data_IF_030640391318
#
_entry.id   IF_030640391318
#
_cell.length_a   1.000
_cell.length_b   1.000
_cell.length_c   1.000
_cell.angle_alpha   90.00
_cell.angle_beta   90.00
_cell.angle_gamma   90.00
#
_symmetry.space_group_name_H-M   'P 1'
#
loop_
_entity.id
_entity.type
_entity.pdbx_description
1 polymer ?
#
# COMPACT_ATOMS: atom_id res chain seq x y z
N UNK A 1 15.91 31.75 -27.76
CA UNK A 1 15.37 30.79 -26.26
C UNK A 1 14.65 29.53 -27.15
N UNK A 2 14.89 28.18 -27.30
CA UNK A 2 14.14 27.14 -27.22
C UNK A 2 12.54 26.93 -26.10
N UNK A 3 11.75 27.30 -27.17
CA UNK A 3 10.73 26.93 -25.68
C UNK A 3 10.43 25.74 -25.27
N UNK A 4 10.98 25.40 -23.75
CA UNK A 4 10.57 23.46 -23.65
C UNK A 4 9.36 23.29 -24.10
N UNK A 5 9.39 22.01 -24.54
CA UNK A 5 8.17 21.22 -25.10
C UNK A 5 7.13 21.01 -23.60
N UNK A 6 6.44 21.47 -23.07
CA UNK A 6 5.34 20.79 -21.45
C UNK A 6 5.31 19.55 -22.00
N UNK A 7 4.91 18.54 -20.88
CA UNK A 7 4.95 17.46 -20.93
C UNK A 7 3.66 17.35 -20.47
N UNK A 8 2.44 16.32 -20.49
CA UNK A 8 0.97 15.98 -20.32
C UNK A 8 0.98 14.88 -19.45
N UNK A 9 0.87 14.76 -18.15
CA UNK A 9 0.80 13.77 -17.28
C UNK A 9 -0.58 13.46 -16.83
N UNK A 10 -0.83 12.27 -16.57
CA UNK A 10 -2.39 11.75 -16.36
C UNK A 10 -2.21 10.92 -14.94
N UNK A 11 -3.15 11.69 -13.93
CA UNK A 11 -3.53 11.69 -12.70
C UNK A 11 -4.80 10.63 -12.26
N UNK A 12 -4.46 9.75 -11.48
CA UNK A 12 -6.35 9.84 -10.93
C UNK A 12 -6.82 10.45 -10.05
N UNK A 13 -8.26 11.06 -10.01
CA UNK A 13 -8.70 11.93 -8.84
C UNK A 13 -8.19 11.49 -7.47
N UNK A 14 -8.27 10.53 -6.93
CA UNK A 14 -8.04 9.97 -6.05
C UNK A 14 -6.64 10.29 -5.38
N UNK A 15 -5.56 9.89 -6.48
CA UNK A 15 -3.76 10.70 -6.48
C UNK A 15 -3.61 12.13 -6.40
N UNK A 16 -4.87 12.48 -7.51
CA UNK A 16 -4.58 14.32 -6.92
C UNK A 16 -4.88 14.71 -5.55
N UNK A 17 -6.25 14.31 -5.46
CA UNK A 17 -6.83 15.17 -3.82
C UNK A 17 -6.14 14.14 -2.80
N UNK A 18 -5.85 13.18 -2.91
CA UNK A 18 -5.16 12.23 -1.36
C UNK A 18 -3.29 12.86 -1.21
N UNK A 19 -3.05 13.18 -2.35
CA UNK A 19 -1.57 12.92 -2.56
C UNK A 19 -0.71 14.43 -3.26
N UNK A 20 -1.67 14.59 -4.26
CA UNK A 20 -0.65 15.77 -5.13
C UNK A 20 -0.88 16.97 -4.46
N UNK A 21 -2.53 17.17 -3.77
CA UNK A 21 -2.98 18.52 -3.38
C UNK A 21 -2.37 18.76 -2.08
N UNK A 22 -2.58 17.72 -0.85
CA UNK A 22 -1.69 17.79 0.03
C UNK A 22 -0.02 17.81 0.24
N UNK A 23 0.32 17.44 -0.69
CA UNK A 23 2.10 17.39 -1.22
C UNK A 23 2.64 18.65 -1.61
N UNK A 24 1.63 19.74 -2.42
CA UNK A 24 2.04 20.72 -3.17
C UNK A 24 1.40 21.73 -1.65
N UNK A 25 0.34 21.40 -1.14
CA UNK A 25 0.11 22.26 0.02
C UNK A 25 1.39 22.25 1.32
N UNK A 26 1.82 21.27 1.33
CA UNK A 26 2.83 21.11 2.59
C UNK A 26 4.07 21.97 1.79
N UNK A 27 4.36 21.48 1.00
CA UNK A 27 5.85 22.19 -0.09
C UNK A 27 5.62 23.60 0.38
N UNK A 28 4.26 24.45 0.38
CA UNK A 28 4.30 25.56 0.46
C UNK A 28 4.12 25.89 1.92
N UNK A 29 3.20 25.45 2.89
CA UNK A 29 3.43 25.60 3.84
C UNK A 29 4.81 25.44 4.39
N UNK A 30 5.84 24.74 4.38
CA UNK A 30 6.82 24.67 4.70
C UNK A 30 8.14 25.58 4.31
N UNK A 31 7.83 26.48 2.94
CA UNK A 31 8.39 27.22 2.51
C UNK A 31 7.81 28.59 3.46
N UNK A 32 6.54 28.93 3.32
CA UNK A 32 6.34 30.11 4.50
C UNK A 32 7.04 29.91 5.48
N UNK A 33 7.29 28.60 6.64
CA UNK A 33 7.65 28.08 7.92
C UNK A 33 9.30 28.91 7.62
N UNK A 34 9.94 28.62 6.25
CA UNK A 34 11.14 28.94 6.18
C UNK A 34 11.37 30.42 5.71
N UNK A 35 10.48 31.15 5.32
CA UNK A 35 10.39 32.68 5.30
C UNK A 35 10.53 33.58 6.51
N UNK A 36 9.42 32.68 7.31
CA UNK A 36 8.65 33.35 8.71
C UNK A 36 10.52 33.43 9.42
N UNK A 37 11.40 32.46 9.42
CA UNK A 37 12.34 32.02 10.25
C UNK A 37 13.99 32.80 9.69
N UNK A 38 14.11 32.67 8.72
CA UNK A 38 15.06 33.72 7.70
C UNK A 38 14.96 35.21 8.01
N UNK A 39 13.10 35.69 7.80
CA UNK A 39 13.35 37.30 7.70
C UNK A 39 13.29 37.85 6.50
N UNK A 40 13.81 36.94 5.30
CA UNK A 40 13.74 36.69 3.88
C UNK A 40 13.71 36.16 3.23
N UNK A 41 13.25 36.42 1.85
CA UNK A 41 12.22 35.07 1.10
C UNK A 41 13.66 34.72 -0.08
N UNK A 42 13.77 33.44 0.33
CA UNK A 42 15.05 33.21 -0.70
C UNK A 42 14.70 32.91 -1.86
N UNK A 43 15.39 32.61 -2.87
CA UNK A 43 15.21 32.56 -4.54
C UNK A 43 14.20 31.36 -4.32
N UNK A 44 14.20 30.42 -3.66
CA UNK A 44 13.48 28.99 -3.91
C UNK A 44 12.33 29.10 -3.64
N UNK A 45 11.92 30.05 -2.59
CA UNK A 45 10.64 30.55 -1.83
C UNK A 45 9.89 30.83 -2.80
N UNK A 46 10.45 32.11 -3.33
CA UNK A 46 10.16 32.56 -4.54
C UNK A 46 9.62 31.92 -5.57
N UNK A 47 9.90 30.80 -5.91
CA UNK A 47 9.66 29.75 -6.94
C UNK A 47 8.87 28.58 -6.54
N UNK A 48 8.43 28.19 -5.21
CA UNK A 48 7.48 27.68 -4.65
C UNK A 48 6.22 28.35 -4.35
N UNK A 49 6.35 30.12 -4.21
CA UNK A 49 5.49 30.44 -4.39
C UNK A 49 4.51 30.67 -5.41
N UNK A 50 5.66 31.06 -6.98
CA UNK A 50 5.12 31.76 -8.02
C UNK A 50 4.71 29.76 -8.71
N UNK A 51 4.89 28.83 -8.51
CA UNK A 51 4.33 27.75 -9.59
C UNK A 51 3.70 26.95 -8.63
N UNK A 52 4.20 27.04 -7.61
CA UNK A 52 3.24 26.26 -6.10
C UNK A 52 1.69 26.59 -6.35
N UNK A 53 1.10 27.92 -6.25
CA UNK A 53 0.02 28.25 -6.19
C UNK A 53 -0.50 28.16 -7.43
N UNK A 54 0.12 28.38 -8.64
CA UNK A 54 -0.45 28.05 -9.91
C UNK A 54 -0.61 26.71 -10.45
N UNK A 55 -0.06 25.70 -9.81
CA UNK A 55 0.17 24.32 -10.09
C UNK A 55 -1.07 23.42 -9.28
N UNK A 56 -1.35 23.89 -8.20
CA UNK A 56 -2.33 23.99 -6.81
C UNK A 56 -3.48 24.05 -7.49
N UNK A 57 -4.00 25.42 -8.17
CA UNK A 57 -5.20 25.85 -8.54
C UNK A 57 -5.35 25.22 -10.17
N UNK A 58 -4.50 25.31 -11.11
CA UNK A 58 -4.60 24.17 -11.77
C UNK A 58 -5.32 22.42 -11.61
N UNK A 59 -4.95 22.22 -10.51
CA UNK A 59 -5.29 20.96 -9.95
C UNK A 59 -6.41 21.08 -9.66
N UNK A 60 -7.34 21.86 -8.61
CA UNK A 60 -8.25 22.18 -8.07
C UNK A 60 -9.60 22.06 -9.34
N UNK A 61 -9.22 22.97 -10.42
CA UNK A 61 -9.99 23.21 -11.30
C UNK A 61 -10.13 22.40 -12.05
N UNK A 62 -9.15 21.77 -12.78
CA UNK A 62 -9.43 20.34 -13.32
C UNK A 62 -10.03 19.10 -12.60
N UNK A 63 -9.89 19.31 -11.06
CA UNK A 63 -10.61 18.43 -10.74
C UNK A 63 -12.50 18.94 -10.05
N UNK A 64 -12.42 20.04 -10.11
CA UNK A 64 -14.07 20.22 -10.67
C UNK A 64 -14.49 20.45 -11.99
N UNK A 65 -13.61 20.39 -13.17
CA UNK A 65 -14.14 20.18 -14.21
C UNK A 65 -14.29 18.77 -14.84
N UNK A 66 -13.37 18.03 -14.17
CA UNK A 66 -13.20 16.61 -14.81
C UNK A 66 -14.26 15.64 -13.73
N UNK A 67 -15.69 15.29 -14.22
CA UNK A 67 -16.53 14.31 -13.34
C UNK A 67 -15.53 12.96 -12.77
N UNK A 68 -15.86 12.85 -11.64
CA UNK A 68 -14.89 11.78 -10.39
C UNK A 68 -14.89 10.56 -11.08
N UNK A 69 -13.44 9.88 -11.51
CA UNK A 69 -14.19 8.72 -11.24
C UNK A 69 -14.23 8.10 -13.27
N UNK A 70 -14.60 9.03 -14.31
CA UNK A 70 -14.82 9.10 -15.06
C UNK A 70 -13.38 8.56 -16.37
N UNK A 71 -12.56 9.76 -16.22
CA UNK A 71 -11.71 9.72 -17.01
C UNK A 71 -10.42 10.33 -15.94
N UNK A 72 -8.71 9.94 -16.00
CA UNK A 72 -8.08 10.87 -14.94
C UNK A 72 -7.70 12.31 -15.75
N UNK A 73 -6.99 13.18 -14.70
CA UNK A 73 -7.28 14.28 -14.57
C UNK A 73 -5.81 14.64 -15.50
N UNK A 74 -5.60 15.26 -16.65
CA UNK A 74 -4.68 15.72 -17.54
C UNK A 74 -3.95 16.91 -17.01
N UNK A 75 -2.90 16.97 -16.91
CA UNK A 75 -2.62 18.35 -16.43
C UNK A 75 -0.93 18.30 -17.36
N UNK A 76 -0.92 19.67 -18.04
CA UNK A 76 0.06 20.06 -18.56
C UNK A 76 1.17 20.54 -17.71
N UNK A 77 2.50 20.01 -17.42
CA UNK A 77 3.60 20.85 -16.52
C UNK A 77 4.77 21.10 -17.74
N UNK A 78 5.10 22.43 -17.27
CA UNK A 78 6.68 22.81 -17.71
C UNK A 78 7.48 22.41 -16.74
N UNK A 79 8.84 22.81 -16.66
CA UNK A 79 10.06 21.83 -16.11
C UNK A 79 10.04 22.98 -14.64
N UNK A 80 9.70 24.08 -14.45
CA UNK A 80 9.50 24.76 -13.26
C UNK A 80 7.96 23.65 -12.54
N UNK A 81 6.95 23.44 -12.84
CA UNK A 81 5.90 22.95 -12.13
C UNK A 81 6.36 21.22 -12.17
N UNK A 82 6.75 20.63 -13.24
CA UNK A 82 7.58 19.57 -13.01
C UNK A 82 8.34 19.22 -11.65
N UNK A 83 9.56 20.57 -11.62
CA UNK A 83 10.65 20.78 -10.75
C UNK A 83 9.60 20.53 -9.68
N UNK A 84 8.93 21.56 -8.92
CA UNK A 84 8.05 21.34 -8.14
C UNK A 84 7.40 20.60 -7.25
N UNK A 85 6.68 19.63 -8.62
CA UNK A 85 5.80 18.27 -8.16
C UNK A 85 6.76 17.31 -7.34
N UNK A 86 7.76 17.08 -8.86
CA UNK A 86 9.16 15.76 -8.12
C UNK A 86 9.25 16.49 -6.60
N UNK A 87 9.84 17.70 -6.03
CA UNK A 87 10.19 18.21 -5.25
C UNK A 87 9.12 17.80 -3.87
N UNK A 88 7.65 18.34 -4.21
CA UNK A 88 6.80 18.38 -3.24
C UNK A 88 6.31 16.29 -2.84
N UNK A 89 6.72 15.44 -3.91
CA UNK A 89 6.23 13.94 -3.92
C UNK A 89 7.27 13.55 -3.18
N UNK A 90 9.09 14.62 -3.00
CA UNK A 90 10.15 13.88 -2.61
C UNK A 90 10.14 14.03 -1.17
N UNK A 91 9.35 15.01 -0.88
CA UNK A 91 9.45 16.00 0.71
C UNK A 91 8.65 14.81 1.71
N UNK A 92 7.40 14.74 0.93
CA UNK A 92 5.93 13.86 1.91
C UNK A 92 6.57 12.32 1.88
N UNK A 93 7.92 11.65 0.86
CA UNK A 93 8.09 10.50 0.99
C UNK A 93 8.86 10.40 2.15
N UNK A 94 10.03 11.26 2.32
CA UNK A 94 11.04 10.79 3.49
C UNK A 94 10.22 11.24 4.65
N UNK A 95 9.35 12.23 4.68
CA UNK A 95 8.22 12.02 5.88
C UNK A 95 7.63 10.57 6.53
N UNK A 96 7.06 10.39 5.87
CA UNK A 96 6.74 8.57 5.41
C UNK A 96 7.58 7.51 5.79
N UNK A 97 8.50 7.91 5.70
CA UNK A 97 10.10 6.59 5.43
C UNK A 97 9.78 6.27 6.99
N UNK A 98 9.64 6.84 8.06
CA UNK A 98 9.48 6.20 10.01
C UNK A 98 8.51 6.08 10.35
N UNK A 99 7.47 5.03 9.10
CA UNK A 99 5.69 4.85 9.06
C UNK A 99 5.72 3.63 8.25
N UNK A 100 6.13 2.25 8.49
CA UNK A 100 6.15 1.28 7.07
C UNK A 100 5.20 0.97 7.07
N UNK A 101 4.20 1.27 7.92
CA UNK A 101 2.66 0.22 7.83
C UNK A 101 1.35 1.28 7.18
N UNK A 102 1.51 2.55 6.34
CA UNK A 102 0.63 3.53 6.05
C UNK A 102 -0.37 3.56 4.54
N UNK A 103 -1.47 2.76 4.44
CA UNK A 103 -1.55 2.69 2.90
C UNK A 103 -1.20 4.05 2.22
N UNK A 104 -1.56 5.18 2.94
CA UNK A 104 -1.44 6.44 2.05
C UNK A 104 0.50 6.27 1.36
N UNK A 105 1.36 5.54 1.82
CA UNK A 105 2.36 5.52 1.25
C UNK A 105 2.41 4.96 0.26
N UNK A 106 1.35 3.68 -0.23
CA UNK A 106 1.67 3.17 -1.43
C UNK A 106 0.76 3.50 -2.70
N UNK A 107 -0.01 4.49 -1.91
CA UNK A 107 -0.77 5.59 -2.90
C UNK A 107 0.16 6.64 -3.49
N UNK A 108 1.14 7.11 -2.67
CA UNK A 108 2.53 7.95 -2.65
C UNK A 108 3.25 7.59 -3.31
N UNK A 109 3.91 6.49 -3.30
CA UNK A 109 4.66 5.65 -4.51
C UNK A 109 3.88 5.47 -5.86
N UNK A 110 2.76 4.92 -5.85
CA UNK A 110 1.93 4.57 -7.34
C UNK A 110 1.94 6.50 -7.62
N UNK A 111 2.18 7.40 -7.14
CA UNK A 111 1.73 8.38 -7.54
C UNK A 111 3.17 8.86 -8.28
N UNK A 112 4.52 8.47 -7.68
CA UNK A 112 5.83 9.15 -8.03
C UNK A 112 5.89 8.42 -9.12
N UNK A 113 5.81 7.38 -8.45
CA UNK A 113 6.27 6.25 -10.40
C UNK A 113 5.41 6.66 -11.56
N UNK A 114 3.76 6.63 -11.49
CA UNK A 114 3.41 7.18 -12.51
C UNK A 114 4.00 8.49 -12.96
N UNK A 115 4.43 9.65 -12.46
CA UNK A 115 5.11 10.54 -12.84
C UNK A 115 6.00 10.30 -13.69
N UNK A 116 6.89 9.43 -12.94
CA UNK A 116 8.29 9.48 -13.25
C UNK A 116 8.44 8.22 -14.99
N UNK A 117 7.15 7.60 -14.85
CA UNK A 117 7.15 6.32 -16.07
C UNK A 117 6.45 6.80 -17.34
N UNK A 118 5.71 8.17 -17.36
CA UNK A 118 4.96 8.72 -17.99
C UNK A 118 6.10 10.02 -18.55
N UNK A 119 6.90 10.47 -17.81
CA UNK A 119 7.87 11.19 -18.29
C UNK A 119 8.70 10.83 -19.61
N UNK A 120 9.14 11.74 -20.74
CA UNK A 120 10.35 11.20 -21.67
C UNK A 120 11.69 11.57 -20.94
N UNK A 121 12.55 10.58 -20.91
CA UNK A 121 13.81 10.71 -20.68
C UNK A 121 14.89 12.02 -20.88
N UNK A 122 14.50 13.16 -22.33
CA UNK A 122 14.63 14.01 -22.22
C UNK A 122 14.17 15.62 -21.81
N UNK A 123 13.12 15.58 -21.15
CA UNK A 123 12.63 16.31 -20.42
C UNK A 123 13.31 16.83 -20.10
N UNK A 124 13.18 17.97 -19.62
CA UNK A 124 13.73 19.44 -18.62
C UNK A 124 12.79 19.05 -17.24
N UNK A 125 13.82 19.41 -16.31
CA UNK A 125 13.37 20.07 -15.01
C UNK A 125 13.85 20.65 -14.18
N UNK A 126 13.48 21.72 -13.64
CA UNK A 126 14.51 22.79 -13.07
C UNK A 126 13.84 22.11 -11.32
N UNK A 127 15.32 21.85 -11.09
CA UNK A 127 15.28 21.87 -8.97
C UNK A 127 16.48 23.06 -8.75
N UNK A 128 16.44 23.00 -7.50
CA UNK A 128 17.80 24.13 -6.29
C UNK A 128 18.09 23.01 -5.92
N UNK A 129 19.41 23.33 -5.41
CA UNK A 129 20.45 22.84 -4.36
C UNK A 129 21.19 23.92 -3.32
N UNK A 130 21.34 23.95 -2.71
CA UNK A 130 22.08 24.94 -1.73
C UNK A 130 23.42 24.69 -1.77
N UNK A 131 24.11 26.42 -2.21
CA UNK A 131 25.93 26.65 -2.68
C UNK A 131 26.13 25.62 -1.96
N UNK A 132 26.77 25.36 -0.60
CA UNK A 132 27.42 24.66 0.44
C UNK A 132 27.22 22.79 -0.52
N UNK A 133 26.46 22.71 -0.80
CA UNK A 133 26.35 20.86 -1.27
C UNK A 133 26.31 21.31 -3.04
N UNK A 134 26.21 22.14 -3.55
CA UNK A 134 26.93 22.13 -4.61
C UNK A 134 28.39 22.34 -4.92
N UNK A 135 29.03 23.78 -4.21
CA UNK A 135 30.34 23.38 -4.14
C UNK A 135 31.28 22.17 -3.70
N UNK A 136 30.78 21.88 -1.97
CA UNK A 136 31.69 20.40 -1.69
C UNK A 136 30.92 18.86 -1.83
N UNK A 137 29.77 18.64 -2.73
CA UNK A 137 29.72 17.71 -3.14
C UNK A 137 29.59 17.19 -4.69
N UNK A 138 28.47 18.41 -5.24
CA UNK A 138 28.22 18.33 -6.55
C UNK A 138 29.34 18.18 -7.66
N UNK A 139 30.34 19.91 -7.39
CA UNK A 139 31.30 19.89 -8.32
C UNK A 139 32.59 18.89 -8.14
N UNK A 140 32.81 18.45 -6.89
CA UNK A 140 33.92 17.10 -7.02
C UNK A 140 33.18 16.04 -7.82
N UNK A 141 32.11 15.40 -7.80
CA UNK A 141 31.40 14.29 -8.62
C UNK A 141 31.64 14.34 -10.01
N UNK A 142 31.23 15.80 -10.15
CA UNK A 142 30.96 16.45 -12.22
C UNK A 142 32.64 16.47 -12.26
N UNK A 143 33.56 16.61 -11.62
CA UNK A 143 35.12 16.56 -11.89
C UNK A 143 35.59 15.24 -11.68
N UNK A 144 35.23 14.40 -10.82
CA UNK A 144 35.53 12.83 -11.07
C UNK A 144 35.08 12.49 -12.42
N UNK A 145 33.78 12.26 -12.43
CA UNK A 145 33.34 11.98 -14.01
C UNK A 145 33.85 12.43 -15.15
N UNK A 146 34.82 13.10 -15.50
CA UNK A 146 35.22 13.29 -16.45
C UNK A 146 36.46 12.58 -16.69
N UNK A 147 36.43 11.17 -16.11
CA UNK A 147 37.95 10.37 -16.57
C UNK A 147 36.52 9.16 -17.61
N UNK A 148 35.40 8.94 -17.25
CA UNK A 148 34.72 7.81 -17.70
C UNK A 148 34.62 7.48 -18.88
N UNK A 149 33.60 6.97 -19.51
CA UNK A 149 32.96 6.99 -20.78
C UNK A 149 32.93 7.88 -21.34
N UNK A 150 32.99 8.16 -22.91
CA UNK A 150 32.69 9.11 -24.16
C UNK A 150 31.55 10.11 -23.55
N UNK A 151 30.40 8.91 -23.33
CA UNK A 151 29.10 9.48 -22.76
C UNK A 151 28.83 10.27 -21.65
N UNK A 152 29.19 9.75 -20.32
CA UNK A 152 29.55 9.93 -19.05
C UNK A 152 30.19 11.37 -19.35
N UNK A 153 31.63 11.53 -19.64
CA UNK A 153 31.77 12.29 -20.26
C UNK A 153 31.43 13.77 -20.81
N UNK A 154 30.38 13.94 -21.42
CA UNK A 154 29.64 14.39 -21.98
C UNK A 154 28.83 14.98 -21.01
N UNK A 155 28.11 14.27 -20.54
CA UNK A 155 27.03 14.35 -19.60
C UNK A 155 27.24 15.67 -18.46
N UNK A 156 28.75 15.05 -17.94
CA UNK A 156 29.39 15.49 -17.18
C UNK A 156 29.65 16.77 -17.23
N UNK A 157 30.90 17.01 -17.79
CA UNK A 157 31.11 18.35 -18.60
C UNK A 157 29.88 19.42 -18.55
N UNK A 158 28.77 18.59 -19.57
CA UNK A 158 27.57 19.85 -19.63
C UNK A 158 26.61 20.17 -18.57
N UNK A 159 26.66 19.18 -17.34
CA UNK A 159 26.15 19.99 -16.35
C UNK A 159 27.37 20.65 -15.37
N UNK A 160 28.85 20.44 -15.50
CA UNK A 160 29.95 21.57 -14.87
C UNK A 160 29.85 22.61 -15.50
N UNK A 161 29.39 22.68 -17.05
CA UNK A 161 29.58 23.97 -17.31
C UNK A 161 28.27 24.59 -16.73
N UNK A 162 27.20 24.05 -16.52
CA UNK A 162 26.03 24.69 -16.22
C UNK A 162 25.89 25.07 -14.67
N UNK A 163 26.89 24.60 -13.61
CA UNK A 163 26.86 24.97 -12.51
C UNK A 163 27.91 25.30 -12.02
N UNK A 164 29.23 25.73 -13.26
CA UNK A 164 30.43 26.77 -13.07
C UNK A 164 29.18 27.82 -13.53
N UNK A 165 28.98 28.41 -14.55
CA UNK A 165 28.43 29.44 -14.74
C UNK A 165 26.69 29.82 -13.34
N UNK A 166 26.38 28.83 -12.83
CA UNK A 166 25.67 29.62 -12.01
C UNK A 166 26.53 29.87 -10.71
N UNK A 167 27.54 29.41 -10.28
CA UNK A 167 28.57 29.87 -9.22
C UNK A 167 29.41 31.50 -9.25
N UNK A 168 29.13 31.83 -10.44
CA UNK A 168 30.19 33.08 -10.83
C UNK A 168 28.81 34.53 -10.98
N UNK A 169 27.60 34.41 -10.25
CA UNK A 169 27.02 35.10 -10.07
C UNK A 169 26.45 35.38 -8.94
N UNK A 170 26.13 36.52 -7.68
CA UNK A 170 26.28 36.60 -6.80
C UNK A 170 25.15 36.21 -5.96
N UNK A 171 25.18 35.93 -4.80
CA UNK A 171 24.80 34.22 -4.01
C UNK A 171 23.66 34.89 -3.15
N UNK A 172 22.29 34.34 -3.90
CA UNK A 172 21.39 34.11 -2.85
C UNK A 172 21.20 32.69 -2.50
N UNK A 173 22.66 31.92 -1.48
CA UNK A 173 22.39 30.87 -1.03
C UNK A 173 22.10 28.92 -1.39
N UNK A 174 21.53 29.27 -3.04
CA UNK A 174 21.31 28.37 -3.55
C UNK A 174 21.17 28.76 -4.88
N UNK A 175 21.56 27.37 -5.72
CA UNK A 175 21.52 27.17 -7.43
C UNK A 175 20.51 26.17 -8.11
N UNK A 176 19.76 27.73 -9.09
CA UNK A 176 18.75 27.12 -9.62
C UNK A 176 19.29 26.47 -10.82
N UNK A 177 19.13 24.90 -10.91
CA UNK A 177 19.60 24.13 -12.03
C UNK A 177 18.23 23.76 -12.84
N UNK A 178 19.01 23.60 -13.99
CA UNK A 178 18.06 22.72 -15.49
C UNK A 178 18.50 21.77 -16.39
N UNK A 179 18.08 20.66 -15.81
CA UNK A 179 18.81 19.37 -16.10
C UNK A 179 17.57 18.38 -17.12
N UNK A 180 17.63 17.50 -18.07
CA UNK A 180 16.88 16.28 -18.52
C UNK A 180 17.14 15.39 -17.24
N UNK A 181 16.39 14.91 -17.07
CA UNK A 181 15.54 13.82 -16.76
C UNK A 181 16.72 12.73 -16.48
N UNK A 182 17.46 12.25 -17.56
CA UNK A 182 18.11 11.09 -17.92
C UNK A 182 19.38 12.08 -17.30
N UNK A 183 20.34 13.29 -17.24
CA UNK A 183 21.52 13.11 -16.62
C UNK A 183 21.09 13.29 -15.05
N UNK A 184 19.94 13.70 -14.40
CA UNK A 184 19.75 13.81 -13.16
C UNK A 184 19.45 12.84 -12.82
N UNK A 185 18.95 11.35 -13.32
CA UNK A 185 19.33 10.22 -13.08
C UNK A 185 20.40 9.68 -13.11
N UNK A 186 21.00 9.65 -13.90
CA UNK A 186 22.52 9.54 -14.35
C UNK A 186 23.24 9.96 -13.01
N UNK A 187 23.49 11.09 -12.56
CA UNK A 187 24.02 11.66 -11.17
C UNK A 187 23.46 11.09 -10.24
N UNK A 188 22.07 10.40 -10.09
CA UNK A 188 21.59 10.04 -8.71
C UNK A 188 22.56 8.50 -8.85
N UNK A 189 23.04 7.78 -9.81
CA UNK A 189 23.25 6.28 -10.22
C UNK A 189 24.67 6.75 -9.32
N UNK A 190 25.27 7.71 -9.51
CA UNK A 190 26.81 8.14 -9.42
C UNK A 190 27.07 8.46 -8.05
N UNK A 191 26.10 8.66 -7.07
CA UNK A 191 25.62 9.10 -6.00
C UNK A 191 25.36 8.08 -4.79
N UNK A 192 24.47 7.23 -5.00
CA UNK A 192 23.58 6.03 -4.78
C UNK A 192 24.39 5.95 -3.14
N UNK A 193 25.45 4.80 -3.60
CA UNK A 193 26.74 4.20 -2.68
C UNK A 193 27.05 5.38 -1.81
N UNK A 194 27.25 6.40 -2.07
CA UNK A 194 28.88 7.28 -1.63
C UNK A 194 28.15 7.83 0.19
N UNK A 195 28.63 7.54 1.16
CA UNK A 195 28.93 7.97 2.69
C UNK A 195 29.19 8.98 2.36
N UNK A 196 30.33 9.93 1.59
CA UNK A 196 30.66 10.61 1.51
C UNK A 196 30.18 12.58 1.02
N UNK A 197 28.77 11.44 0.22
CA UNK A 197 27.67 12.63 -0.34
C UNK A 197 26.52 12.21 -0.52
N UNK A 198 25.70 12.38 1.35
CA UNK A 198 24.54 12.49 1.48
C UNK A 198 23.81 13.12 1.62
N UNK A 199 24.58 14.31 1.45
CA UNK A 199 23.24 15.89 1.32
C UNK A 199 22.47 15.54 -0.25
N UNK A 200 23.93 15.14 -1.15
CA UNK A 200 23.49 15.16 -2.49
C UNK A 200 22.61 14.35 -2.61
N UNK A 201 22.89 12.80 -2.11
CA UNK A 201 22.22 11.72 -2.34
C UNK A 201 20.87 12.07 -2.04
N UNK A 202 20.42 12.31 -0.53
CA UNK A 202 19.26 13.04 0.13
C UNK A 202 18.35 14.15 -0.96
N UNK A 203 19.11 14.79 -1.43
CA UNK A 203 18.62 15.67 -2.55
C UNK A 203 17.91 15.10 -3.74
N UNK A 204 18.84 13.96 -4.58
CA UNK A 204 18.37 13.31 -5.39
C UNK A 204 17.26 12.32 -5.44
N UNK A 205 17.44 11.52 -4.41
CA UNK A 205 16.62 10.64 -3.99
C UNK A 205 14.73 11.47 -3.49
N UNK A 206 14.58 12.64 -3.51
CA UNK A 206 13.51 13.94 -3.64
C UNK A 206 13.04 13.91 -5.52
N UNK A 207 14.08 14.16 -6.17
CA UNK A 207 13.79 14.66 -7.08
C UNK A 207 13.74 13.12 -8.16
N UNK A 208 14.30 12.11 -7.84
CA UNK A 208 14.06 10.92 -9.02
C UNK A 208 13.75 9.89 -8.02
N UNK A 209 12.61 8.93 -8.97
CA UNK A 209 12.46 8.02 -8.37
C UNK A 209 13.57 6.36 -9.08
N UNK A 210 13.67 5.23 -8.02
CA UNK A 210 14.39 4.69 -8.23
C UNK A 210 14.18 3.67 -9.95
N UNK A 211 12.72 3.85 -10.18
CA UNK A 211 12.63 2.91 -11.40
C UNK A 211 13.11 4.35 -13.07
N UNK A 212 13.47 5.37 -12.49
CA UNK A 212 13.76 6.00 -13.71
C UNK A 212 16.01 5.12 -13.93
N UNK A 213 16.00 4.93 -13.09
CA UNK A 213 17.44 3.88 -13.10
C UNK A 213 17.27 2.64 -13.69
N UNK A 214 16.06 2.31 -13.55
CA UNK A 214 15.68 0.95 -14.50
C UNK A 214 15.47 1.20 -15.91
N UNK A 215 14.73 2.13 -16.02
CA UNK A 215 14.28 2.72 -17.45
C UNK A 215 15.81 3.02 -18.09
N UNK A 216 16.55 4.31 -17.83
CA UNK A 216 17.66 4.31 -18.48
C UNK A 216 18.95 3.10 -18.94
N UNK A 217 19.04 2.15 -17.62
CA UNK A 217 19.42 1.16 -17.66
C UNK A 217 18.87 0.05 -18.78
N UNK A 218 17.95 -0.46 -18.86
CA UNK A 218 16.40 -0.60 -20.20
C UNK A 218 17.23 0.01 -21.33
N UNK A 219 17.47 1.51 -21.57
CA UNK A 219 17.68 2.20 -22.68
C UNK A 219 18.88 2.31 -23.07
N UNK A 220 19.91 1.95 -22.54
CA UNK A 220 21.18 1.89 -22.73
C UNK A 220 21.43 -0.19 -23.28
N UNK A 221 20.96 -0.54 -22.69
CA UNK A 221 20.62 -1.99 -22.51
C UNK A 221 20.10 -2.79 -24.24
N UNK A 222 19.00 -1.77 -24.66
CA UNK A 222 17.98 -2.23 -25.68
C UNK A 222 18.82 -1.62 -26.94
N UNK A 223 19.59 -0.51 -26.42
CA UNK A 223 20.75 0.28 -27.83
C UNK A 223 21.69 -0.92 -27.85
N UNK A 224 22.57 -1.51 -27.20
CA UNK A 224 23.39 -2.52 -27.45
C UNK A 224 23.09 -4.01 -27.76
N UNK A 225 21.57 -4.48 -27.19
CA UNK A 225 20.88 -5.55 -27.84
C UNK A 225 20.23 -5.72 -29.48
N UNK A 226 19.84 -4.08 -29.77
CA UNK A 226 19.39 -4.01 -31.18
C UNK A 226 20.48 -4.35 -32.14
N UNK A 227 21.55 -4.01 -31.64
CA UNK A 227 22.92 -4.71 -32.53
C UNK A 227 22.92 -6.49 -32.62
N UNK A 228 22.10 -7.65 -31.54
CA UNK A 228 22.94 -9.08 -31.40
C UNK A 228 21.69 -9.89 -31.04
N UNK A 229 20.11 -9.56 -31.13
CA UNK A 229 19.13 -10.22 -31.29
C UNK A 229 18.80 -10.68 -32.66
N UNK A 230 19.11 -12.08 -33.11
CA UNK A 230 18.73 -13.04 -33.98
C UNK A 230 18.61 -14.33 -33.44
N UNK A 231 17.62 -14.72 -32.87
CA UNK A 231 17.71 -16.45 -32.25
C UNK A 231 16.48 -16.78 -31.70
N UNK A 232 15.53 -17.62 -32.41
CA UNK A 232 14.62 -18.67 -32.19
C UNK A 232 14.86 -19.63 -31.18
N UNK A 233 13.94 -20.38 -30.82
CA UNK A 233 12.34 -20.45 -30.22
C UNK A 233 11.69 -21.57 -29.35
N UNK A 234 11.05 -21.55 -29.11
CA UNK A 234 10.27 -22.66 -28.76
C UNK A 234 10.45 -23.55 -27.46
N UNK A 235 9.26 -24.33 -27.28
CA UNK A 235 8.65 -24.56 -25.97
C UNK A 235 7.79 -26.36 -25.71
N UNK A 236 6.94 -26.79 -25.18
CA UNK A 236 6.43 -26.75 -23.44
C UNK A 236 6.38 -28.14 -22.94
N UNK A 237 5.37 -28.35 -21.50
CA UNK A 237 4.68 -29.28 -20.90
C UNK A 237 5.80 -29.97 -20.03
N UNK A 238 4.73 -30.28 -19.00
CA UNK A 238 3.30 -30.84 -18.89
C UNK A 238 2.93 -31.75 -18.01
N UNK A 239 2.21 -31.82 -17.32
CA UNK A 239 1.13 -33.37 -16.38
C UNK A 239 1.63 -33.50 -14.95
N UNK A 240 0.62 -33.42 -13.48
CA UNK A 240 -0.27 -34.40 -13.44
C UNK A 240 -0.11 -35.85 -12.99
N UNK A 241 -0.53 -36.31 -11.79
CA UNK A 241 -1.57 -36.16 -10.93
C UNK A 241 -1.47 -36.59 -9.57
N UNK A 242 -2.78 -36.75 -9.08
CA UNK A 242 -3.47 -38.24 -7.80
C UNK A 242 -2.71 -38.56 -6.77
N UNK A 243 -3.15 -38.79 -5.76
CA UNK A 243 -4.31 -39.13 -5.23
C UNK A 243 -4.71 -39.40 -3.66
N UNK A 244 -5.75 -39.57 -3.36
CA UNK A 244 -6.34 -39.66 -1.49
C UNK A 244 -6.47 -41.22 -1.00
N UNK A 245 -6.35 -41.07 0.69
CA UNK A 245 -6.34 -42.40 1.47
C UNK A 245 -7.31 -42.42 2.29
N UNK A 246 -8.20 -43.45 2.54
CA UNK A 246 -9.04 -43.53 3.73
C UNK A 246 -8.53 -44.94 4.52
N UNK A 247 -9.09 -44.39 5.83
CA UNK A 247 -9.46 -45.81 6.68
C UNK A 247 -9.98 -45.38 7.94
N UNK A 248 -10.67 -45.48 8.99
CA UNK A 248 -11.71 -46.83 8.99
C UNK A 248 -12.31 -46.72 10.61
N UNK A 249 -13.74 -47.49 11.13
CA UNK A 249 -13.82 -47.14 12.52
C UNK A 249 -13.97 -47.64 13.49
N UNK A 250 -14.06 -47.72 15.03
CA UNK A 250 -14.03 -47.58 15.96
C UNK A 250 -14.80 -47.47 16.68
N UNK A 251 -15.83 -46.92 17.66
CA UNK A 251 -16.33 -47.97 18.38
C UNK A 251 -17.55 -47.13 19.55
N UNK A 252 -18.11 -48.21 19.77
CA UNK A 252 -19.64 -47.26 20.81
C UNK A 252 -19.61 -47.99 21.97
N UNK A 253 -20.12 -47.16 23.17
CA UNK A 253 -21.01 -46.75 23.61
C UNK A 253 -21.92 -45.46 23.59
N UNK A 254 -23.21 -45.48 23.51
CA UNK A 254 -23.75 -46.14 24.42
C UNK A 254 -24.98 -44.77 25.77
N UNK A 255 -25.02 -43.33 24.93
CA UNK A 255 -26.05 -42.32 25.32
C UNK A 255 -27.32 -42.54 24.65
N UNK A 256 -28.02 -42.36 25.35
CA UNK A 256 -29.31 -41.32 24.83
C UNK A 256 -29.00 -40.26 24.23
N UNK A 257 -27.61 -39.28 23.93
CA UNK A 257 -27.36 -38.31 22.44
C UNK A 257 -27.14 -38.68 21.77
N UNK A 258 -27.42 -38.09 20.68
CA UNK A 258 -27.09 -39.02 19.37
C UNK A 258 -25.59 -39.10 18.91
N UNK A 259 -25.32 -39.96 18.11
CA UNK A 259 -23.89 -40.72 17.79
C UNK A 259 -23.04 -38.99 17.83
N UNK A 260 -21.57 -39.40 18.74
CA UNK A 260 -20.53 -37.93 18.58
C UNK A 260 -20.48 -38.32 17.19
N UNK A 261 -19.84 -36.99 16.83
CA UNK A 261 -19.70 -36.02 15.25
C UNK A 261 -18.49 -36.49 15.27
N UNK A 262 -17.97 -37.24 14.02
CA UNK A 262 -16.85 -37.75 13.39
C UNK A 262 -16.03 -36.57 12.90
N UNK A 263 -14.40 -36.80 13.44
CA UNK A 263 -13.17 -35.84 13.95
C UNK A 263 -13.79 -35.09 12.60
N UNK A 264 -13.42 -36.13 11.25
CA UNK A 264 -13.62 -35.19 10.20
C UNK A 264 -14.76 -34.42 9.60
N UNK A 265 -15.65 -34.38 10.05
CA UNK A 265 -17.15 -33.25 10.23
C UNK A 265 -16.91 -32.53 10.78
N UNK A 266 -16.02 -32.51 12.43
CA UNK A 266 -15.95 -31.29 13.07
C UNK A 266 -14.96 -30.68 12.29
N UNK A 267 -13.80 -30.91 11.50
CA UNK A 267 -12.94 -30.52 11.06
C UNK A 267 -13.75 -29.59 9.67
N UNK A 268 -14.25 -30.32 8.52
CA UNK A 268 -15.13 -29.81 7.61
C UNK A 268 -16.22 -28.75 7.93
N UNK A 269 -16.97 -28.61 9.20
CA UNK A 269 -17.59 -27.74 9.10
C UNK A 269 -17.01 -26.46 9.81
N UNK A 270 -15.59 -26.73 10.85
CA UNK A 270 -14.52 -25.92 11.21
C UNK A 270 -13.88 -25.05 10.11
N UNK A 271 -13.63 -25.56 9.17
CA UNK A 271 -13.17 -24.98 7.49
C UNK A 271 -14.50 -24.06 7.10
N UNK A 272 -15.56 -24.77 6.72
CA UNK A 272 -16.68 -24.03 6.41
C UNK A 272 -16.77 -22.90 6.71
N UNK A 273 -17.04 -23.03 8.42
CA UNK A 273 -17.32 -22.39 9.10
C UNK A 273 -16.50 -20.87 9.37
N UNK A 274 -15.02 -20.84 9.05
CA UNK A 274 -14.30 -20.06 8.85
C UNK A 274 -14.06 -19.72 7.70
N UNK A 275 -14.67 -20.03 6.67
CA UNK A 275 -14.31 -19.59 5.31
C UNK A 275 -15.86 -19.01 5.05
N UNK A 276 -16.96 -19.09 5.39
CA UNK A 276 -18.02 -18.27 5.25
C UNK A 276 -18.24 -17.33 6.46
N UNK A 277 -17.41 -17.19 7.82
CA UNK A 277 -17.14 -15.78 8.35
C UNK A 277 -16.36 -15.12 7.62
N UNK A 278 -15.63 -15.42 7.14
CA UNK A 278 -14.03 -14.57 6.73
C UNK A 278 -14.74 -14.53 5.61
N UNK A 279 -15.05 -15.03 4.82
CA UNK A 279 -15.64 -14.26 3.58
C UNK A 279 -17.11 -13.15 3.61
N UNK A 280 -18.09 -13.21 4.56
CA UNK A 280 -18.80 -12.78 5.11
C UNK A 280 -18.39 -11.28 5.83
N UNK A 281 -17.22 -11.20 6.74
CA UNK A 281 -16.29 -10.14 7.37
C UNK A 281 -15.69 -9.20 6.27
N UNK A 282 -15.14 -9.96 5.16
CA UNK A 282 -14.51 -9.39 3.95
C UNK A 282 -15.46 -8.36 3.36
N UNK A 283 -16.58 -8.93 2.36
CA UNK A 283 -17.71 -8.62 2.31
C UNK A 283 -18.16 -7.26 2.98
N UNK A 284 -18.64 -7.29 4.56
CA UNK A 284 -18.70 -6.09 4.96
C UNK A 284 -17.50 -5.14 5.08
N UNK A 285 -16.46 -5.61 5.45
CA UNK A 285 -15.43 -4.48 5.28
C UNK A 285 -15.17 -3.82 4.17
N UNK A 286 -15.29 -4.20 2.43
CA UNK A 286 -15.13 -3.68 1.43
C UNK A 286 -16.25 -2.99 1.14
N UNK A 287 -17.49 -3.21 1.76
CA UNK A 287 -19.16 -2.25 1.58
C UNK A 287 -18.99 -1.16 2.24
N UNK A 288 -17.57 -0.91 3.41
CA UNK A 288 -17.61 0.12 4.51
C UNK A 288 -17.77 1.08 3.30
N UNK A 289 -16.45 1.14 2.92
CA UNK A 289 -15.73 2.42 2.11
C UNK A 289 -16.64 2.47 0.73
N UNK A 290 -17.54 1.75 0.39
CA UNK A 290 -18.73 1.84 -0.58
C UNK A 290 -19.86 2.25 -0.17
N UNK A 291 -20.54 2.07 0.96
CA UNK A 291 -21.00 2.70 1.44
C UNK A 291 -21.47 4.05 2.43
N UNK A 292 -20.11 4.22 3.25
CA UNK A 292 -19.25 5.59 3.74
C UNK A 292 -17.68 5.62 3.10
N UNK A 293 -17.28 7.24 2.53
CA UNK A 293 -16.54 8.12 2.27
C UNK A 293 -16.14 9.16 2.85
N UNK A 294 -14.82 9.56 3.59
CA UNK A 294 -14.75 11.13 3.67
C UNK A 294 -14.74 11.64 2.27
N UNK A 295 -14.48 11.19 1.11
CA UNK A 295 -14.31 11.64 -0.20
C UNK A 295 -14.86 11.01 -1.55
N UNK A 296 -16.35 11.48 -1.66
CA UNK A 296 -16.94 11.45 -3.02
C UNK A 296 -17.64 10.33 -3.75
N UNK A 297 -17.07 9.14 -3.30
CA UNK A 297 -17.14 7.89 -4.07
C UNK A 297 -18.65 7.15 -3.21
N UNK A 298 -18.74 7.52 -2.02
CA UNK A 298 -19.70 6.69 -1.06
C UNK A 298 -21.24 7.68 -1.58
N UNK A 299 -22.14 6.56 -1.30
CA UNK A 299 -23.95 6.73 -1.41
C UNK A 299 -23.67 8.05 -0.38
N UNK A 300 -23.18 8.22 0.92
CA UNK A 300 -22.79 9.40 1.58
C UNK A 300 -22.17 9.73 2.01
N UNK A 301 -21.99 11.19 2.04
CA UNK A 301 -20.57 12.17 1.92
C UNK A 301 -20.75 12.82 3.43
N UNK A 302 -19.69 12.36 4.19
CA UNK A 302 -19.34 12.15 5.76
C UNK A 302 -18.33 13.25 5.65
N UNK A 303 -18.35 14.47 6.69
CA UNK A 303 -17.00 15.05 7.02
C UNK A 303 -16.05 14.28 7.97
N UNK A 304 -14.75 14.25 7.36
CA UNK A 304 -13.82 13.34 7.65
C UNK A 304 -13.51 13.25 8.77
N UNK A 305 -13.79 13.80 10.25
CA UNK A 305 -13.77 13.76 11.64
C UNK A 305 -14.81 12.29 12.05
N UNK A 306 -16.31 13.07 11.14
CA UNK A 306 -17.66 12.18 11.59
C UNK A 306 -17.05 10.76 10.98
N UNK A 307 -16.66 10.96 9.68
CA UNK A 307 -16.19 9.18 8.98
C UNK A 307 -15.15 8.61 9.55
N UNK A 308 -14.13 9.00 10.19
CA UNK A 308 -13.38 8.29 11.19
C UNK A 308 -13.53 8.26 12.03
N UNK A 309 -14.45 8.59 13.06
CA UNK A 309 -15.46 8.54 14.27
C UNK A 309 -16.44 7.17 13.63
N UNK A 310 -17.30 7.31 12.77
CA UNK A 310 -18.22 6.05 12.38
C UNK A 310 -17.19 4.78 11.89
N UNK A 311 -16.04 4.82 11.25
CA UNK A 311 -15.44 3.79 11.16
C UNK A 311 -14.99 3.17 12.27
N UNK A 312 -14.27 3.97 13.40
CA UNK A 312 -13.47 3.36 14.12
C UNK A 312 -14.94 2.69 15.16
N UNK A 313 -16.05 3.17 14.95
CA UNK A 313 -16.94 2.57 16.04
C UNK A 313 -17.28 1.19 15.18
N UNK A 314 -17.62 0.99 13.48
CA UNK A 314 -17.63 0.39 12.93
C UNK A 314 -16.93 -1.34 13.44
N UNK A 315 -15.20 -0.77 13.34
CA UNK A 315 -14.07 -1.37 13.24
C UNK A 315 -14.49 -2.08 14.93
N UNK A 316 -14.74 -1.59 15.68
CA UNK A 316 -15.15 -1.54 17.20
C UNK A 316 -16.31 -3.07 17.32
N UNK A 317 -17.44 -2.54 16.46
CA UNK A 317 -18.96 -3.02 16.55
C UNK A 317 -19.01 -4.42 15.56
N UNK A 318 -18.68 -4.14 14.34
CA UNK A 318 -19.00 -5.17 13.00
C UNK A 318 -17.80 -6.49 13.87
N UNK A 319 -16.54 -6.72 14.64
CA UNK A 319 -15.88 -8.01 15.33
C UNK A 319 -16.57 -8.42 16.19
N UNK A 320 -16.76 -7.67 17.09
CA UNK A 320 -17.59 -8.08 19.03
C UNK A 320 -19.22 -8.75 17.92
N UNK A 321 -20.15 -7.87 17.34
CA UNK A 321 -21.32 -8.55 17.03
C UNK A 321 -21.06 -9.37 16.00
N UNK A 322 -20.68 -9.00 15.10
CA UNK A 322 -20.36 -10.39 14.11
C UNK A 322 -19.75 -11.83 14.39
N UNK A 323 -18.69 -11.95 15.48
CA UNK A 323 -18.29 -12.68 16.23
C UNK A 323 -19.69 -13.66 16.92
N UNK A 324 -20.18 -12.70 18.04
CA UNK A 324 -21.09 -13.22 18.32
C UNK A 324 -22.49 -13.68 17.42
N UNK A 325 -23.12 -13.00 16.79
CA UNK A 325 -24.39 -13.25 15.82
C UNK A 325 -24.00 -14.68 15.15
N UNK A 326 -22.45 -14.70 14.68
CA UNK A 326 -22.20 -16.08 13.68
C UNK A 326 -21.72 -17.52 14.77
N UNK A 327 -20.83 -16.87 15.75
CA UNK A 327 -20.57 -17.99 16.42
C UNK A 327 -21.70 -18.47 18.08
N UNK A 328 -21.95 -17.29 18.48
CA UNK A 328 -22.69 -17.80 20.02
C UNK A 328 -24.50 -17.72 19.58
N UNK A 329 -25.07 -16.50 18.78
CA UNK A 329 -26.24 -16.31 18.37
C UNK A 329 -26.74 -18.00 18.22
N UNK A 330 -26.16 -18.60 16.94
CA UNK A 330 -26.77 -19.93 16.49
C UNK A 330 -26.30 -21.01 17.22
N UNK A 331 -25.35 -21.10 17.50
CA UNK A 331 -24.95 -22.12 18.43
C UNK A 331 -26.22 -22.10 19.73
N UNK A 332 -25.76 -20.68 20.18
CA UNK A 332 -27.01 -20.85 21.38
C UNK A 332 -28.60 -20.87 21.29
N UNK A 333 -28.75 -20.85 20.11
CA UNK A 333 -30.17 -20.69 19.88
C UNK A 333 -30.59 -22.10 19.02
N UNK A 334 -30.08 -23.09 17.82
CA UNK A 334 -30.09 -24.25 16.98
C UNK A 334 -28.98 -25.16 17.29
N UNK A 335 -27.87 -25.00 18.72
CA UNK A 335 -26.70 -25.96 18.33
C UNK A 335 -25.83 -25.62 17.08
N UNK A 336 -26.47 -24.86 15.84
CA UNK A 336 -25.60 -24.99 15.11
C UNK A 336 -24.72 -23.83 14.22
N UNK A 337 -23.99 -23.75 13.61
CA UNK A 337 -23.36 -22.57 12.89
C UNK A 337 -23.72 -23.14 11.36
N UNK A 338 -23.13 -22.13 9.98
CA UNK A 338 -23.49 -22.70 8.65
C UNK A 338 -23.13 -24.10 8.57
N UNK A 339 -21.39 -23.77 8.82
CA UNK A 339 -20.48 -25.13 8.20
C UNK A 339 -21.16 -26.91 9.62
N UNK A 340 -21.27 -26.57 10.20
CA UNK A 340 -22.50 -27.54 11.68
C UNK A 340 -23.43 -28.16 10.64
N UNK A 341 -24.25 -26.69 9.98
CA UNK A 341 -25.49 -27.39 9.21
C UNK A 341 -25.09 -28.26 7.65
N UNK A 342 -24.20 -27.86 7.10
CA UNK A 342 -23.31 -28.37 5.84
C UNK A 342 -23.00 -29.66 5.53
N UNK A 343 -22.02 -29.93 7.39
CA UNK A 343 -22.38 -31.44 7.05
C UNK A 343 -23.15 -32.53 8.40
N UNK A 344 -23.71 -32.00 8.88
CA UNK A 344 -25.01 -32.46 9.70
C UNK A 344 -24.64 -32.63 11.01
N UNK A 345 -23.88 -31.78 11.83
CA UNK A 345 -23.52 -32.21 13.35
C UNK A 345 -24.17 -30.78 14.25
N UNK A 346 -24.95 -31.26 15.22
CA UNK A 346 -25.47 -30.09 16.09
C UNK A 346 -24.03 -30.44 17.90
N UNK A 347 -24.82 -29.07 18.39
CA UNK A 347 -24.23 -29.11 19.78
C UNK A 347 -25.09 -28.99 20.80
N UNK A 348 -25.74 -29.83 21.72
CA UNK A 348 -26.54 -30.18 22.52
C UNK A 348 -25.68 -30.39 23.70
N UNK A 349 -27.08 -29.91 25.09
CA UNK A 349 -26.82 -30.40 26.36
C UNK A 349 -27.23 -31.73 27.00
N UNK A 350 -26.35 -32.41 27.76
CA UNK A 350 -27.22 -33.75 28.11
C UNK A 350 -28.61 -34.09 27.95
N UNK A 351 -29.63 -33.33 28.19
CA UNK A 351 -30.91 -33.18 27.43
C UNK A 351 -31.05 -33.35 26.07
N UNK A 352 -30.02 -33.26 24.83
CA UNK A 352 -30.18 -33.23 23.61
C UNK A 352 -30.65 -31.82 23.20
N UNK A 353 -31.15 -30.95 24.17
CA UNK A 353 -31.36 -29.78 23.54
C UNK A 353 -30.23 -28.47 23.43
N UNK A 354 -30.38 -27.44 22.14
CA UNK A 354 -29.38 -27.16 22.06
C UNK A 354 -29.28 -25.86 23.51
N UNK A 355 -27.89 -25.58 23.94
CA UNK A 355 -26.67 -25.10 24.66
C UNK A 355 -27.26 -23.61 25.42
N UNK A 356 -28.34 -23.46 24.63
CA UNK A 356 -28.85 -21.84 25.04
C UNK A 356 -27.25 -20.34 25.03
N UNK A 357 -27.62 -19.36 25.36
CA UNK A 357 -26.75 -18.56 24.81
C UNK A 357 -25.48 -18.58 25.44
N UNK A 358 -25.70 -18.44 27.38
CA UNK A 358 -24.37 -18.52 28.50
C UNK A 358 -23.68 -19.79 27.70
N UNK A 359 -24.05 -21.28 27.59
CA UNK A 359 -23.22 -22.13 27.53
C UNK A 359 -22.58 -21.86 25.94
N UNK A 360 -22.91 -20.98 24.77
CA UNK A 360 -22.36 -21.10 23.42
C UNK A 360 -21.37 -19.67 23.55
N UNK A 361 -21.70 -18.74 24.25
CA UNK A 361 -21.15 -17.86 25.02
C UNK A 361 -19.45 -18.36 25.42
N UNK A 362 -19.74 -18.90 26.61
CA UNK A 362 -18.58 -19.87 27.12
C UNK A 362 -17.67 -20.65 26.80
N UNK A 363 -18.06 -21.64 26.01
CA UNK A 363 -17.68 -22.59 24.89
C UNK A 363 -16.69 -21.89 23.97
N UNK A 364 -17.37 -20.50 23.37
CA UNK A 364 -16.91 -19.51 22.23
C UNK A 364 -15.03 -18.83 22.86
N UNK A 365 -15.79 -18.10 24.17
CA UNK A 365 -14.48 -17.72 25.14
C UNK A 365 -13.26 -18.81 25.42
N UNK A 366 -13.69 -20.12 26.11
CA UNK A 366 -12.56 -20.65 26.09
C UNK A 366 -12.18 -21.40 25.37
N UNK A 367 -12.88 -21.76 24.31
CA UNK A 367 -12.16 -21.50 22.29
C UNK A 367 -11.06 -20.52 21.91
N UNK A 368 -11.52 -19.67 21.94
CA UNK A 368 -10.33 -18.25 21.98
C UNK A 368 -9.41 -18.35 23.00
N UNK A 369 -9.67 -18.57 23.97
CA UNK A 369 -8.69 -18.42 25.24
C UNK A 369 -7.58 -19.93 25.04
N UNK A 370 -7.79 -21.33 24.83
CA UNK A 370 -7.61 -21.50 24.64
C UNK A 370 -6.86 -22.00 23.37
N UNK A 371 -7.05 -21.59 22.16
CA UNK A 371 -6.76 -21.57 20.79
C UNK A 371 -5.04 -21.08 20.54
N UNK A 372 -4.91 -20.49 20.99
CA UNK A 372 -3.39 -19.63 21.51
C UNK A 372 -2.30 -20.75 21.39
N UNK A 373 -3.07 -21.84 22.67
CA UNK A 373 -2.09 -22.67 22.68
C UNK A 373 -2.21 -23.87 21.79
N UNK A 374 -1.85 -23.76 20.36
CA UNK A 374 -1.82 -24.94 19.33
C UNK A 374 -2.29 -26.21 19.32
N UNK A 375 -3.82 -25.38 19.13
CA UNK A 375 -4.98 -25.89 19.53
C UNK A 375 -5.22 -26.84 20.27
N UNK A 376 -5.05 -27.07 21.60
CA UNK A 376 -5.56 -27.53 23.17
C UNK A 376 -6.79 -27.32 22.96
N UNK A 377 -7.96 -26.55 22.65
CA UNK A 377 -9.28 -26.70 23.09
C UNK A 377 -9.41 -27.68 22.39
N UNK A 378 -8.99 -28.23 21.26
CA UNK A 378 -9.23 -29.44 20.40
C UNK A 378 -8.74 -31.08 20.65
N UNK A 379 -7.68 -30.49 21.51
CA UNK A 379 -6.75 -31.78 21.77
C UNK A 379 -7.50 -33.23 22.45
N UNK A 380 -8.55 -33.18 22.86
CA UNK A 380 -8.90 -34.71 23.35
C UNK A 380 -10.00 -35.54 22.77
N UNK A 381 -10.57 -34.30 22.07
CA UNK A 381 -11.13 -35.01 20.62
C UNK A 381 -11.13 -36.28 19.86
N UNK A 382 -9.14 -36.46 19.12
CA UNK A 382 -9.25 -37.67 18.77
C UNK A 382 -8.66 -38.59 20.17
N UNK A 383 -9.06 -38.67 21.21
CA UNK A 383 -8.10 -39.69 22.27
C UNK A 383 -9.69 -39.53 23.40
N UNK A 384 -10.84 -39.73 22.90
CA UNK A 384 -12.28 -39.55 23.82
C UNK A 384 -13.24 -40.41 22.69
N UNK A 385 -14.13 -41.56 23.59
CA UNK A 385 -15.07 -41.99 22.92
C UNK A 385 -16.24 -40.80 22.67
N UNK A 386 -16.69 -40.00 23.50
CA UNK A 386 -17.42 -38.64 23.57
C UNK A 386 -17.01 -37.66 22.62
N UNK A 387 -16.20 -37.63 22.15
CA UNK A 387 -15.17 -36.77 21.03
C UNK A 387 -15.36 -35.21 21.50
N UNK A 388 -15.54 -35.18 23.13
CA UNK A 388 -15.55 -33.64 23.21
C UNK A 388 -14.03 -32.67 23.34
N UNK A 389 -14.22 -31.61 23.02
CA UNK A 389 -12.85 -30.94 23.58
C UNK A 389 -12.82 -30.51 24.68
N UNK A 390 -12.33 -29.48 25.18
CA UNK A 390 -11.79 -29.32 26.43
C UNK A 390 -13.00 -27.71 26.68
N UNK A 391 -13.05 -27.21 25.41
CA UNK A 391 -14.33 -26.13 25.32
C UNK A 391 -15.72 -26.80 25.06
N UNK A 392 -15.59 -27.79 25.01
CA UNK A 392 -16.99 -28.74 25.00
C UNK A 392 -17.22 -29.05 26.65
N UNK A 393 -15.76 -29.41 27.00
CA UNK A 393 -16.26 -30.17 28.51
C UNK A 393 -16.43 -29.15 29.42
N UNK A 394 -15.69 -27.86 29.41
CA UNK A 394 -16.14 -26.96 30.02
C UNK A 394 -17.55 -26.23 30.70
N UNK A 395 -18.03 -26.32 29.42
CA UNK A 395 -19.60 -25.82 29.31
C UNK A 395 -20.93 -27.01 29.22
N UNK A 396 -19.89 -28.30 29.63
CA UNK A 396 -20.75 -29.62 29.43
C UNK A 396 -21.68 -29.45 28.00
N UNK A 397 -21.39 -29.23 27.49
CA UNK A 397 -21.69 -29.60 25.60
C UNK A 397 -21.42 -31.37 24.99
N UNK A 398 -22.23 -31.40 23.80
CA UNK A 398 -21.76 -32.73 23.07
C UNK A 398 -22.12 -31.96 21.68
N UNK A 399 -21.30 -32.50 21.21
CA UNK A 399 -21.33 -32.63 19.61
C UNK A 399 -21.70 -33.78 18.65
N UNK A 400 -22.58 -33.54 18.08
CA UNK A 400 -23.35 -35.44 17.73
C UNK A 400 -24.00 -35.01 16.35
N UNK A 401 -24.67 -35.97 15.96
CA UNK A 401 -24.91 -35.65 14.61
C UNK A 401 -26.14 -35.38 14.78
N UNK A 402 -26.67 -34.49 13.69
CA UNK A 402 -28.08 -33.79 13.49
C UNK A 402 -29.12 -35.41 13.27
N UNK A 403 -30.02 -34.96 13.76
CA UNK A 403 -31.13 -36.15 13.07
C UNK A 403 -31.97 -35.55 12.02
N UNK A 404 -31.26 -34.17 11.76
CA UNK A 404 -32.49 -33.32 10.44
C UNK A 404 -31.53 -33.21 9.25
N UNK A 405 -31.49 -34.63 8.48
CA UNK A 405 -31.10 -34.17 7.46
C UNK A 405 -32.16 -35.47 6.35
#
# INVERSE_FOLDING_TARGET
MAGTTPVTVEFSHAVTVKILVPALEHLIQRTHELVDRIGEEPPYATWVRENGYLLLDTLRDGLLETPWGTKPLRVTLDADELGLLAAALGAVRRHAAGTETDPDLTALEEARQRLWLTIPLDTELVWWIAHDVATSELLPILRACTGGSPSERARAADLLRTVEAHLHEPLDGALRLRTRLSDLAWLAEHVFDSAMYRRLHALLDQLVDPLVHQRLARSSTSRTAGATASGTAESPGGHAEQTAGSQTTAGRPGSTLGEPAPIVHRLLAAVIDLFAFGAGAQLIAALAPILFTGTSRGIVILDPQLYDFVVAILELIVPVGGWYLYWVYPVGRWGQTLGKRAVSIQVVTAGGAPPGQAKALGRVIIAGLLAWLLLLPWWPVPFRLDRRGLHDLAVDVWVVRSSNG
#
